data_IF_074379394078
#
_entry.id   IF_074379394078
#
_cell.length_a   1.000
_cell.length_b   1.000
_cell.length_c   1.000
_cell.angle_alpha   90.00
_cell.angle_beta   90.00
_cell.angle_gamma   90.00
#
_symmetry.space_group_name_H-M   'P 1'
#
loop_
_entity.id
_entity.type
_entity.pdbx_description
1 polymer ?
#
# COMPACT_ATOMS: atom_id res chain seq x y z
N UNK A 1 -9.17 -8.76 11.22
CA UNK A 1 -10.17 -8.57 10.28
C UNK A 1 -9.48 -7.88 9.38
N UNK A 2 -9.36 -8.22 8.01
CA UNK A 2 -9.10 -7.55 6.82
C UNK A 2 -10.40 -6.49 6.44
N UNK A 3 -9.55 -5.26 6.56
CA UNK A 3 -9.93 -4.08 6.11
C UNK A 3 -10.95 -4.16 4.96
N UNK A 4 -12.17 -3.77 5.05
CA UNK A 4 -13.00 -4.03 3.72
C UNK A 4 -12.81 -1.97 2.60
N UNK A 5 -12.69 -2.21 1.40
CA UNK A 5 -12.88 -1.13 0.83
C UNK A 5 -14.02 -0.02 1.22
N UNK A 6 -14.88 -0.31 1.63
CA UNK A 6 -15.56 0.80 2.42
C UNK A 6 -15.34 1.38 3.96
N UNK A 7 -14.80 0.79 4.34
CA UNK A 7 -14.32 0.59 5.99
C UNK A 7 -13.53 1.20 5.88
N UNK A 8 -12.37 1.20 4.79
CA UNK A 8 -11.16 1.99 4.46
C UNK A 8 -11.60 3.23 4.13
N UNK A 9 -12.32 3.53 3.54
CA UNK A 9 -12.52 4.84 2.66
C UNK A 9 -13.36 5.75 3.46
N UNK A 10 -14.32 4.87 4.63
CA UNK A 10 -14.95 5.66 5.69
C UNK A 10 -14.08 6.44 6.96
N UNK A 11 -12.66 5.36 7.21
CA UNK A 11 -12.03 5.74 8.38
C UNK A 11 -11.05 7.01 7.68
N UNK A 12 -10.40 7.00 6.00
CA UNK A 12 -9.76 7.91 5.15
C UNK A 12 -10.30 9.37 5.50
N UNK A 13 -11.90 9.08 5.09
CA UNK A 13 -12.79 10.48 5.39
C UNK A 13 -12.12 11.31 6.69
N UNK A 14 -11.93 10.48 8.02
CA UNK A 14 -11.50 10.90 9.55
C UNK A 14 -10.49 12.08 9.43
N UNK A 15 -9.90 12.11 8.33
CA UNK A 15 -8.29 12.75 8.48
C UNK A 15 -7.85 13.60 7.26
N UNK A 16 -8.64 12.84 5.95
CA UNK A 16 -8.28 13.22 4.44
C UNK A 16 -10.03 14.17 4.31
N UNK A 17 -9.49 15.01 5.28
CA UNK A 17 -10.71 16.70 4.41
C UNK A 17 -10.42 17.39 3.33
N UNK A 18 -9.48 17.39 2.65
CA UNK A 18 -9.16 18.31 1.40
C UNK A 18 -10.02 17.99 0.43
N UNK A 19 -10.52 19.20 -0.20
CA UNK A 19 -11.42 19.35 -1.53
C UNK A 19 -11.02 17.76 -2.82
N UNK A 20 -9.96 17.88 -2.21
CA UNK A 20 -8.99 16.96 -3.40
C UNK A 20 -8.86 15.39 -3.01
N UNK A 21 -10.07 14.82 -2.60
CA UNK A 21 -10.27 13.41 -2.57
C UNK A 21 -9.78 12.38 -3.30
N UNK A 22 -9.11 12.06 -3.36
CA UNK A 22 -8.16 11.03 -4.71
C UNK A 22 -8.89 10.14 -5.32
N UNK A 23 -9.63 9.40 -3.99
CA UNK A 23 -10.25 8.17 -4.50
C UNK A 23 -12.07 8.41 -4.82
N UNK A 24 -12.14 8.96 -5.84
CA UNK A 24 -13.56 9.12 -6.52
C UNK A 24 -13.67 7.92 -7.48
N UNK A 25 -14.98 7.89 -7.34
CA UNK A 25 -15.54 6.71 -7.50
C UNK A 25 -15.82 7.00 -9.43
N UNK A 26 -14.81 6.00 -10.20
CA UNK A 26 -14.03 6.63 -11.59
C UNK A 26 -15.71 5.86 -12.29
N UNK A 27 -15.53 5.80 -13.51
CA UNK A 27 -15.98 5.26 -14.25
C UNK A 27 -15.58 3.86 -15.03
N UNK A 28 -15.83 2.90 -13.66
CA UNK A 28 -14.78 2.01 -13.40
C UNK A 28 -15.57 0.67 -14.47
N UNK A 29 -16.63 0.56 -15.15
CA UNK A 29 -16.97 -0.59 -16.01
C UNK A 29 -16.18 -0.90 -17.10
N UNK A 30 -15.39 -0.39 -18.01
CA UNK A 30 -14.45 -1.05 -18.78
C UNK A 30 -13.03 -1.42 -18.20
N UNK A 31 -12.73 -0.48 -16.90
CA UNK A 31 -11.73 -1.13 -16.52
C UNK A 31 -11.89 -2.89 -16.12
N UNK A 32 -13.19 -3.10 -14.84
CA UNK A 32 -13.47 -4.60 -14.90
C UNK A 32 -13.84 -5.33 -15.84
N UNK A 33 -14.42 -4.90 -16.94
CA UNK A 33 -14.77 -5.97 -17.89
C UNK A 33 -13.57 -6.36 -18.50
N UNK A 34 -12.19 -5.39 -18.77
CA UNK A 34 -10.99 -5.47 -19.04
C UNK A 34 -10.08 -6.71 -18.19
N UNK A 35 -10.51 -6.38 -17.29
CA UNK A 35 -9.43 -7.45 -15.87
C UNK A 35 -10.40 -9.02 -15.99
N UNK A 36 -11.90 -9.07 -15.98
CA UNK A 36 -12.46 -10.06 -16.07
C UNK A 36 -12.23 -10.84 -17.28
N UNK A 37 -12.25 -10.46 -18.55
CA UNK A 37 -11.47 -10.93 -19.66
C UNK A 37 -10.17 -11.01 -19.33
N UNK A 38 -8.88 -10.83 -18.94
CA UNK A 38 -7.88 -11.21 -18.92
C UNK A 38 -7.55 -12.26 -17.47
N UNK A 39 -8.02 -12.13 -16.56
CA UNK A 39 -8.26 -13.08 -15.25
C UNK A 39 -9.05 -14.55 -15.78
N UNK A 40 -10.03 -14.06 -16.70
CA UNK A 40 -10.84 -15.66 -17.49
C UNK A 40 -11.71 -16.12 -16.06
N UNK A 41 -12.10 -15.71 -15.56
CA UNK A 41 -13.35 -15.56 -13.99
C UNK A 41 -13.61 -14.58 -13.28
N UNK A 42 -14.33 -14.88 -12.51
CA UNK A 42 -14.78 -13.36 -11.67
C UNK A 42 -13.83 -12.53 -10.35
N UNK A 43 -13.69 -11.76 -10.64
CA UNK A 43 -12.61 -11.13 -10.16
C UNK A 43 -12.92 -11.06 -8.76
N UNK A 44 -11.88 -11.52 -7.44
CA UNK A 44 -12.78 -11.23 -5.95
C UNK A 44 -13.21 -9.59 -5.65
N UNK A 45 -14.47 -10.14 -4.75
CA UNK A 45 -15.19 -9.10 -4.40
C UNK A 45 -14.24 -8.11 -3.86
N UNK A 46 -13.15 -7.76 -3.25
CA UNK A 46 -12.62 -6.70 -2.92
C UNK A 46 -11.47 -6.10 -4.01
N UNK A 47 -11.29 -7.02 -5.07
CA UNK A 47 -11.04 -6.22 -6.03
C UNK A 47 -11.80 -5.21 -6.65
N UNK A 48 -13.07 -5.93 -6.99
CA UNK A 48 -13.92 -5.56 -7.70
C UNK A 48 -14.81 -4.11 -6.77
N UNK A 49 -14.59 -4.27 -5.54
CA UNK A 49 -14.65 -2.99 -4.10
C UNK A 49 -13.99 -1.67 -5.14
N UNK A 50 -12.50 -1.99 -4.81
CA UNK A 50 -11.55 -1.39 -4.76
C UNK A 50 -11.72 -0.42 -6.62
N UNK A 51 -11.26 -1.14 -7.04
CA UNK A 51 -12.08 -0.81 -8.86
C UNK A 51 -12.92 -0.07 -8.97
N UNK A 52 -14.16 -0.11 -8.33
CA UNK A 52 -15.04 0.51 -8.30
C UNK A 52 -15.36 1.71 -7.28
N UNK A 53 -14.97 1.71 -6.37
CA UNK A 53 -15.12 2.92 -5.33
C UNK A 53 -13.53 3.42 -4.57
N UNK A 54 -12.33 2.71 -4.80
CA UNK A 54 -10.93 3.04 -4.72
C UNK A 54 -9.81 3.79 -5.44
N UNK A 55 -10.20 2.60 -6.91
CA UNK A 55 -9.05 3.33 -7.53
C UNK A 55 -8.97 4.67 -8.05
N UNK A 56 -7.35 4.96 -7.91
CA UNK A 56 -7.64 6.54 -8.76
C UNK A 56 -7.96 7.18 -9.69
N UNK A 57 -8.39 8.15 -10.18
CA UNK A 57 -8.36 8.56 -11.92
C UNK A 57 -6.99 8.66 -11.89
N UNK A 58 -6.15 9.27 -11.69
CA UNK A 58 -4.67 9.34 -11.55
C UNK A 58 -3.75 8.82 -10.92
N UNK A 59 -2.51 8.36 -11.59
CA UNK A 59 -1.55 8.03 -10.35
C UNK A 59 -1.62 8.71 -8.91
N UNK A 60 -1.93 8.07 -7.96
CA UNK A 60 -1.93 8.71 -6.74
C UNK A 60 -0.51 8.39 -5.70
N UNK A 61 0.45 9.63 -5.97
CA UNK A 61 1.52 9.49 -4.79
C UNK A 61 1.21 9.81 -3.47
N UNK A 62 1.81 8.42 -2.38
CA UNK A 62 1.41 8.17 -1.22
C UNK A 62 3.00 8.84 -0.42
N UNK A 63 3.41 9.65 -0.19
CA UNK A 63 4.63 9.67 0.79
C UNK A 63 4.68 8.83 1.76
N UNK A 64 5.89 8.15 2.27
CA UNK A 64 6.55 6.84 3.13
C UNK A 64 7.90 7.42 3.57
N UNK A 65 8.52 6.63 4.41
CA UNK A 65 9.86 7.29 4.53
C UNK A 65 10.52 5.81 3.15
N UNK A 66 11.24 7.13 3.19
CA UNK A 66 12.09 6.42 1.60
C UNK A 66 11.40 6.84 0.30
N UNK A 67 11.44 5.54 0.09
CA UNK A 67 10.70 5.89 -1.63
C UNK A 67 8.77 5.75 -1.60
N UNK A 68 8.58 6.97 -1.90
CA UNK A 68 6.75 7.00 -1.78
C UNK A 68 6.14 5.52 -2.80
N UNK A 69 4.65 5.50 -2.39
CA UNK A 69 4.18 4.49 -2.59
C UNK A 69 3.16 5.31 -3.84
N UNK A 70 3.38 4.62 -5.04
CA UNK A 70 2.85 5.18 -6.26
C UNK A 70 1.30 4.06 -6.66
N UNK A 71 0.16 4.18 -6.01
CA UNK A 71 -1.17 3.64 -6.68
C UNK A 71 -1.03 3.96 -7.97
N UNK A 72 -1.31 3.15 -9.10
CA UNK A 72 -1.57 3.24 -10.48
C UNK A 72 -3.32 3.84 -10.57
N UNK A 73 -3.10 4.59 -11.66
CA UNK A 73 -4.88 4.90 -12.51
C UNK A 73 -5.56 3.67 -12.70
N UNK A 74 -6.71 3.69 -12.61
CA UNK A 74 -7.90 2.88 -12.89
C UNK A 74 -7.96 1.92 -14.35
N UNK A 75 -7.19 3.27 -15.47
CA UNK A 75 -6.84 2.74 -16.48
C UNK A 75 -5.80 1.92 -16.82
N UNK A 76 -4.50 1.93 -16.30
CA UNK A 76 -3.32 1.23 -15.76
C UNK A 76 -3.26 0.37 -15.38
N UNK A 77 -4.72 -0.43 -14.36
CA UNK A 77 -4.84 -1.62 -13.64
C UNK A 77 -4.54 -2.90 -14.87
N UNK A 78 -3.53 -3.42 -15.10
CA UNK A 78 -3.55 -4.39 -15.50
C UNK A 78 -3.08 -5.63 -14.95
N UNK A 79 -2.90 -6.77 -15.51
CA UNK A 79 -2.22 -8.66 -15.20
C UNK A 79 -0.72 -8.43 -16.18
N UNK A 80 -1.06 -7.55 -17.26
CA UNK A 80 -0.39 -7.20 -18.27
C UNK A 80 0.65 -5.85 -18.13
N UNK A 81 1.73 -5.64 -17.25
CA UNK A 81 2.62 -4.31 -17.04
C UNK A 81 3.91 -4.50 -17.84
N UNK A 82 3.95 -3.51 -18.60
CA UNK A 82 5.58 -3.67 -19.18
C UNK A 82 6.63 -3.59 -18.03
N UNK A 83 7.96 -4.11 -18.23
CA UNK A 83 8.93 -4.08 -17.65
C UNK A 83 8.61 -4.53 -16.13
N UNK A 84 7.75 -5.42 -15.73
CA UNK A 84 7.16 -6.17 -14.87
C UNK A 84 6.60 -7.53 -15.30
N UNK A 85 5.79 -7.85 -16.15
CA UNK A 85 5.16 -9.43 -16.65
C UNK A 85 5.65 -9.27 -18.03
N UNK A 86 6.05 -8.28 -18.60
CA UNK A 86 6.44 -8.03 -20.10
C UNK A 86 7.77 -6.73 -20.30
N UNK A 87 8.86 -7.17 -21.24
CA UNK A 87 9.63 -6.76 -21.83
C UNK A 87 9.01 -5.59 -22.34
N UNK A 88 9.26 -4.89 -21.98
CA UNK A 88 8.85 -3.07 -22.48
C UNK A 88 9.24 -2.88 -23.89
N UNK A 89 10.25 -3.56 -24.35
CA UNK A 89 10.88 -2.95 -25.67
C UNK A 89 10.12 -4.42 -26.98
N UNK A 90 10.38 -5.91 -26.48
CA UNK A 90 9.89 -6.61 -26.98
C UNK A 90 8.16 -6.81 -26.94
N UNK A 91 7.79 -7.17 -26.21
CA UNK A 91 6.55 -7.35 -25.78
C UNK A 91 6.48 -8.76 -25.42
N UNK A 92 7.30 -9.40 -24.84
CA UNK A 92 7.95 -10.84 -24.69
C UNK A 92 7.32 -11.01 -22.91
N UNK A 93 7.09 -11.45 -22.64
CA UNK A 93 6.57 -11.97 -21.08
C UNK A 93 8.09 -12.72 -20.39
N UNK A 94 8.04 -11.79 -19.47
CA UNK A 94 9.73 -11.88 -18.37
C UNK A 94 9.29 -13.29 -17.68
N UNK A 95 10.01 -14.09 -17.82
CA UNK A 95 10.35 -15.29 -17.24
C UNK A 95 9.93 -15.25 -15.63
N UNK A 96 9.04 -15.90 -14.72
CA UNK A 96 8.86 -16.01 -13.32
C UNK A 96 7.36 -14.95 -12.99
N UNK A 97 7.61 -14.20 -13.70
CA UNK A 97 5.99 -13.21 -13.26
C UNK A 97 4.80 -13.98 -13.57
N UNK A 98 4.23 -14.21 -12.29
CA UNK A 98 2.78 -14.87 -12.23
C UNK A 98 1.93 -14.35 -13.15
N UNK A 99 1.02 -15.30 -14.08
CA UNK A 99 0.02 -14.87 -14.58
C UNK A 99 -1.12 -13.79 -13.85
N UNK A 100 -1.52 -14.26 -12.70
CA UNK A 100 -2.30 -13.92 -11.07
C UNK A 100 -1.94 -12.39 -10.81
N UNK A 101 -1.15 -11.93 -10.92
CA UNK A 101 -0.40 -11.18 -10.57
C UNK A 101 -0.99 -9.75 -10.68
N UNK A 102 -1.78 -8.79 -10.79
CA UNK A 102 -2.01 -7.49 -10.66
C UNK A 102 -1.27 -6.28 -10.02
N UNK A 103 -0.95 -5.88 -10.61
CA UNK A 103 -0.20 -4.33 -10.14
C UNK A 103 -1.04 -3.41 -9.77
N UNK A 104 -1.31 -3.14 -8.33
CA UNK A 104 -1.84 -2.41 -8.05
C UNK A 104 -0.66 -0.59 -7.83
N UNK A 105 0.18 -0.77 -8.00
CA UNK A 105 1.44 0.51 -7.93
C UNK A 105 2.76 -0.14 -7.98
N UNK A 106 3.38 0.95 -7.84
CA UNK A 106 4.66 0.87 -6.98
C UNK A 106 5.54 1.40 -5.96
N UNK A 107 6.74 1.05 -5.02
CA UNK A 107 7.44 1.56 -4.49
C UNK A 107 8.58 1.60 -4.59
N UNK A 108 8.82 3.23 -5.39
CA UNK A 108 10.43 2.97 -5.99
C UNK A 108 10.70 2.72 -7.57
N UNK A 109 10.06 1.87 -7.79
CA UNK A 109 10.13 0.77 -9.14
C UNK A 109 9.76 -0.33 -8.73
N UNK A 110 9.60 -1.27 -7.26
CA UNK A 110 9.11 -2.00 -7.13
C UNK A 110 7.81 -2.63 -6.76
N UNK A 111 7.11 -3.28 -7.38
CA UNK A 111 6.16 -3.60 -7.84
C UNK A 111 5.12 -4.01 -6.14
N UNK A 112 4.05 -3.19 -6.24
CA UNK A 112 3.14 -3.85 -5.34
C UNK A 112 1.52 -4.65 -5.92
N UNK A 113 1.73 -5.70 -4.95
CA UNK A 113 0.81 -6.60 -6.15
C UNK A 113 -0.26 -7.26 -5.20
N UNK A 114 -1.17 -7.42 -6.20
CA UNK A 114 -2.35 -8.50 -5.51
C UNK A 114 -2.44 -9.87 -6.38
N UNK A 115 -2.08 -10.71 -5.64
CA UNK A 115 -2.27 -12.28 -6.36
C UNK A 115 -4.05 -12.33 -6.26
N UNK A 116 -4.93 -12.46 -7.44
CA UNK A 116 -5.94 -12.96 -7.99
C UNK A 116 -6.55 -14.16 -7.30
N UNK A 117 -5.50 -14.74 -7.60
CA UNK A 117 -5.77 -16.49 -7.85
C UNK A 117 -5.63 -16.95 -6.25
N UNK A 118 -4.86 -16.16 -5.17
CA UNK A 118 -4.47 -16.75 -3.99
C UNK A 118 -6.01 -16.65 -3.38
N UNK A 119 -6.03 -17.42 -2.04
CA UNK A 119 -7.65 -17.66 -1.05
C UNK A 119 -7.47 -16.48 -0.32
N UNK A 120 -6.70 -15.22 -0.82
CA UNK A 120 -6.94 -14.37 0.41
C UNK A 120 -6.57 -12.61 -0.41
N UNK A 121 -6.61 -11.72 0.09
CA UNK A 121 -6.33 -10.15 -0.55
C UNK A 121 -4.90 -9.80 -0.06
N UNK A 122 -4.01 -10.50 0.59
CA UNK A 122 -3.12 -10.27 0.81
C UNK A 122 -1.99 -9.24 -0.45
N UNK A 123 -1.67 -7.92 -0.24
CA UNK A 123 -0.81 -7.03 -0.98
C UNK A 123 0.60 -7.30 -0.57
N UNK A 124 1.53 -7.83 -1.60
CA UNK A 124 3.08 -7.62 -1.15
C UNK A 124 3.48 -6.74 -2.19
N UNK A 125 5.01 -6.42 -1.57
CA UNK A 125 5.89 -5.92 -2.35
C UNK A 125 6.84 -6.98 -2.45
N UNK A 126 7.42 -6.74 -3.89
CA UNK A 126 8.90 -7.32 -4.54
C UNK A 126 9.77 -6.77 -5.13
N UNK A 127 10.67 -7.19 -4.84
CA UNK A 127 11.95 -5.93 -5.11
C UNK A 127 12.60 -7.08 -6.68
N UNK A 128 12.54 -5.54 -7.60
CA UNK A 128 12.90 -5.62 -8.77
C UNK A 128 14.62 -5.93 -8.92
N UNK A 129 15.10 -6.78 -9.17
CA UNK A 129 16.71 -7.03 -8.98
C UNK A 129 17.34 -7.92 -8.54
N UNK A 130 16.28 -8.58 -7.58
CA UNK A 130 16.64 -9.92 -6.74
C UNK A 130 16.88 -10.86 -8.09
N UNK A 131 16.68 -10.53 -9.14
CA UNK A 131 16.52 -11.92 -10.19
C UNK A 131 15.23 -13.12 -10.44
N UNK A 132 14.84 -12.87 -9.29
CA UNK A 132 13.35 -13.51 -9.25
C UNK A 132 12.41 -12.73 -8.17
N UNK A 133 11.16 -13.73 -8.40
CA UNK A 133 9.76 -12.95 -7.69
C UNK A 133 9.31 -13.61 -6.88
N UNK A 134 10.45 -14.91 -5.93
CA UNK A 134 10.18 -15.47 -4.68
C UNK A 134 9.91 -15.12 -3.78
N UNK A 135 10.34 -14.41 -3.40
CA UNK A 135 10.54 -13.51 -2.10
C UNK A 135 9.70 -12.35 -2.24
N UNK A 136 8.25 -11.91 -1.43
CA UNK A 136 8.28 -10.60 -1.13
C UNK A 136 7.85 -10.30 0.41
N UNK A 137 7.93 -8.64 0.45
CA UNK A 137 7.69 -8.56 1.55
C UNK A 137 6.08 -7.95 2.07
N UNK A 138 5.21 -8.62 2.59
CA UNK A 138 4.17 -8.54 2.42
C UNK A 138 3.63 -7.35 3.32
N UNK A 139 2.25 -5.90 2.55
CA UNK A 139 2.22 -5.09 2.96
C UNK A 139 0.94 -5.20 3.96
N UNK A 140 -0.14 -6.01 3.55
CA UNK A 140 -1.56 -5.84 3.97
C UNK A 140 -2.38 -6.97 3.85
N UNK A 141 -2.84 -7.23 4.67
CA UNK A 141 -4.39 -8.70 4.02
C UNK A 141 -5.22 -8.30 3.42
N UNK A 142 -5.33 -6.83 2.84
CA UNK A 142 -6.42 -6.78 1.94
C UNK A 142 -6.02 -5.41 1.24
N UNK A 143 -6.44 -4.94 0.19
CA UNK A 143 -6.22 -3.61 -0.40
C UNK A 143 -6.68 -2.53 0.52
N UNK A 144 -8.06 -2.51 1.33
CA UNK A 144 -8.41 -1.48 2.07
C UNK A 144 -7.42 -1.61 3.64
N UNK A 145 -6.82 -2.33 4.03
CA UNK A 145 -5.97 -1.87 4.90
C UNK A 145 -4.47 -1.40 4.20
N UNK A 146 -4.07 -1.67 2.93
CA UNK A 146 -2.98 -0.84 2.50
C UNK A 146 -3.54 0.05 2.33
N UNK A 147 -4.05 0.93 1.40
CA UNK A 147 -5.19 1.85 1.64
C UNK A 147 -4.57 2.77 2.79
N UNK A 148 -5.08 2.52 4.00
CA UNK A 148 -5.94 2.84 4.79
C UNK A 148 -3.87 2.95 5.54
N UNK A 149 -3.25 1.96 5.55
CA UNK A 149 -2.04 2.32 6.39
C UNK A 149 -1.29 3.30 5.42
N UNK A 150 -1.13 3.05 4.16
CA UNK A 150 -0.59 4.18 3.20
C UNK A 150 -0.62 5.57 3.50
N UNK A 151 -1.89 5.68 3.52
CA UNK A 151 -2.63 7.09 3.54
C UNK A 151 -2.46 7.65 4.78
N UNK A 152 -2.50 6.74 6.19
CA UNK A 152 -2.24 7.70 7.24
C UNK A 152 -0.60 7.51 7.76
N UNK A 153 0.36 7.21 6.96
CA UNK A 153 1.73 7.16 6.66
C UNK A 153 1.65 8.66 5.92
N UNK A 154 0.99 8.56 4.82
CA UNK A 154 1.36 10.11 3.99
C UNK A 154 0.44 11.38 4.47
N UNK A 155 -0.29 11.16 5.86
CA UNK A 155 -1.06 11.81 6.29
C UNK A 155 -0.07 12.56 7.68
N UNK A 156 0.59 11.40 8.04
CA UNK A 156 1.57 11.45 9.25
C UNK A 156 2.89 12.61 8.60
N UNK A 157 3.62 12.64 7.47
CA UNK A 157 4.61 13.08 6.67
C UNK A 157 4.10 14.55 6.31
N UNK A 158 2.80 14.85 5.91
CA UNK A 158 2.61 15.94 4.78
C UNK A 158 1.72 16.57 5.80
N UNK A 159 1.04 16.14 6.84
CA UNK A 159 -0.48 16.89 6.72
C UNK A 159 -0.33 17.18 8.52
N UNK A 160 -0.10 16.95 9.30
CA UNK A 160 -0.27 17.12 10.76
C UNK A 160 0.46 18.51 11.69
N UNK A 161 1.55 18.71 10.92
CA UNK A 161 1.97 19.76 11.36
C UNK A 161 2.59 20.90 10.14
N UNK A 162 1.41 21.78 9.48
CA UNK A 162 1.94 22.82 7.99
C UNK A 162 3.38 23.35 8.45
N UNK A 163 3.88 23.13 7.54
CA UNK A 163 5.34 24.26 7.43
C UNK A 163 6.49 23.61 8.47
N UNK A 164 6.19 22.55 8.75
CA UNK A 164 7.17 22.37 9.42
C UNK A 164 7.69 20.72 8.77
N UNK A 165 8.85 20.33 9.29
CA UNK A 165 9.56 19.16 8.77
C UNK A 165 8.94 18.09 9.28
N UNK A 166 8.24 16.94 9.03
CA UNK A 166 7.80 15.68 9.90
C UNK A 166 8.46 14.90 10.25
N UNK A 167 9.82 14.87 9.74
CA UNK A 167 11.19 13.77 9.90
C UNK A 167 12.37 14.76 10.30
N UNK A 168 12.76 14.41 11.80
CA UNK A 168 14.11 15.00 11.97
C UNK A 168 15.01 13.33 12.02
N UNK A 169 16.55 13.64 12.51
CA UNK A 169 17.05 12.82 12.22
C UNK A 169 17.67 12.91 14.15
N UNK A 170 17.40 12.35 14.74
CA UNK A 170 18.30 11.98 15.67
C UNK A 170 19.64 11.77 16.43
N UNK A 171 20.53 11.99 17.02
CA UNK A 171 21.78 11.33 17.88
C UNK A 171 21.83 9.34 17.10
N UNK A 172 22.64 9.39 16.08
CA UNK A 172 23.15 7.83 15.92
C UNK A 172 22.14 7.57 14.37
N UNK A 173 21.53 8.73 13.69
CA UNK A 173 20.80 8.70 12.27
C UNK A 173 19.98 7.61 11.93
N UNK A 174 19.22 8.21 13.48
CA UNK A 174 17.76 7.35 12.99
C UNK A 174 16.90 8.14 12.86
N UNK A 175 15.78 8.31 11.95
CA UNK A 175 14.43 8.59 11.65
C UNK A 175 13.49 8.98 12.89
N UNK A 176 12.77 10.44 12.95
CA UNK A 176 11.76 10.37 14.34
C UNK A 176 10.62 11.04 13.30
N UNK A 177 9.26 10.82 13.78
CA UNK A 177 8.28 11.71 13.28
C UNK A 177 8.31 12.59 14.18
N UNK A 178 7.98 14.02 13.93
CA UNK A 178 7.85 14.81 14.57
C UNK A 178 6.70 14.41 16.33
N UNK A 179 6.65 14.97 17.01
CA UNK A 179 6.31 14.66 18.33
C UNK A 179 4.33 14.45 18.10
N UNK A 180 3.82 15.23 17.44
CA UNK A 180 2.36 15.47 17.14
C UNK A 180 2.10 13.99 15.85
N UNK A 181 3.03 14.02 14.92
CA UNK A 181 2.85 13.24 14.20
C UNK A 181 3.19 11.36 14.49
N UNK A 182 4.04 11.47 15.74
CA UNK A 182 3.83 10.11 16.11
C UNK A 182 3.15 9.54 17.02
N UNK A 183 2.43 10.70 17.58
CA UNK A 183 1.57 10.74 18.51
C UNK A 183 0.02 10.00 18.02
N UNK A 184 -0.32 10.65 16.55
CA UNK A 184 -0.97 11.07 16.20
C UNK A 184 -1.05 9.34 15.20
N UNK A 185 -0.01 8.85 14.55
CA UNK A 185 -0.06 7.52 13.68
C UNK A 185 0.04 6.33 14.57
N UNK A 186 0.90 6.53 15.93
CA UNK A 186 1.33 5.51 16.51
C UNK A 186 -0.09 4.17 16.72
N UNK A 187 -1.18 4.88 17.48
CA UNK A 187 -2.29 4.28 17.57
C UNK A 187 -2.77 3.50 16.24
N UNK A 188 -3.01 4.41 14.86
CA UNK A 188 -3.76 3.66 13.92
C UNK A 188 -3.15 2.52 13.23
N UNK A 189 -1.33 3.06 13.21
CA UNK A 189 -0.34 1.64 12.75
C UNK A 189 -0.70 0.14 13.46
N UNK A 190 -0.65 0.56 15.13
CA UNK A 190 -1.28 -0.46 15.67
C UNK A 190 -2.58 -1.12 15.61
N UNK A 191 -3.49 -0.49 15.44
CA UNK A 191 -5.32 -0.63 14.79
C UNK A 191 -5.11 -1.21 13.50
N UNK A 192 -4.19 -0.60 12.51
CA UNK A 192 -5.00 -0.84 11.66
C UNK A 192 -3.60 -1.44 10.45
N UNK A 193 -2.79 -2.01 10.73
CA UNK A 193 -1.68 -2.70 10.11
C UNK A 193 -1.65 -4.18 10.78
N UNK A 194 -1.81 -4.28 12.06
CA UNK A 194 -1.93 -5.55 12.52
C UNK A 194 -0.62 -5.98 12.77
N UNK A 195 -0.41 -7.32 11.93
CA UNK A 195 0.90 -7.89 11.96
C UNK A 195 1.88 -7.36 11.31
N UNK A 196 1.81 -6.37 10.78
CA UNK A 196 2.74 -5.76 9.60
C UNK A 196 2.81 -4.47 9.87
N UNK A 197 2.77 -3.77 11.32
CA UNK A 197 2.89 -2.36 11.61
C UNK A 197 4.33 -2.44 12.02
N UNK A 198 5.21 -3.43 12.09
CA UNK A 198 6.73 -2.74 12.23
C UNK A 198 6.99 -2.79 10.68
N UNK A 199 6.73 -2.94 9.85
CA UNK A 199 6.62 -3.27 7.79
C UNK A 199 6.86 -1.82 8.00
N UNK A 200 5.61 -1.15 8.32
CA UNK A 200 4.54 -0.08 7.74
C UNK A 200 5.79 1.43 8.87
N UNK A 201 5.96 0.65 10.26
CA UNK A 201 6.72 2.12 10.60
C UNK A 201 8.38 2.16 10.17
N UNK A 202 8.76 0.80 9.43
CA UNK A 202 9.91 0.80 8.81
C UNK A 202 11.19 1.14 9.69
N UNK A 203 11.99 2.69 9.40
CA UNK A 203 13.12 3.15 9.62
C UNK A 203 12.56 4.22 11.15
N UNK A 204 11.54 4.43 11.38
CA UNK A 204 10.73 5.66 12.00
C UNK A 204 10.97 5.41 13.59
N UNK A 205 11.68 5.40 14.13
CA UNK A 205 12.46 5.20 15.82
C UNK A 205 11.16 5.23 17.03
N UNK A 206 10.32 6.20 16.26
CA UNK A 206 9.20 6.59 17.39
C UNK A 206 7.55 6.24 16.54
N UNK A 207 7.90 5.80 15.49
CA UNK A 207 6.64 5.34 15.02
C UNK A 207 5.75 4.36 15.88
N UNK A 208 6.44 3.48 16.42
CA UNK A 208 6.10 2.50 17.24
C UNK A 208 6.51 2.93 18.68
N UNK A 209 5.73 2.80 19.99
CA UNK A 209 6.07 2.82 21.13
C UNK A 209 6.96 1.67 21.33
N UNK A 210 7.99 1.14 22.07
CA UNK A 210 8.95 0.56 22.46
C UNK A 210 8.16 -0.63 23.18
N UNK A 211 8.97 -2.11 22.46
CA UNK A 211 7.91 -3.20 22.88
C UNK A 211 7.59 -3.19 24.85
N UNK A 212 6.88 -4.07 24.90
CA UNK A 212 6.35 -4.16 26.61
C UNK A 212 7.93 -4.52 27.02
N UNK A 213 8.14 -4.09 28.34
CA UNK A 213 9.10 -4.98 28.89
C UNK A 213 9.01 -6.18 29.16
N UNK A 214 9.62 -7.02 28.35
CA UNK A 214 9.68 -8.63 29.15
C UNK A 214 9.73 -9.04 30.31
N UNK A 215 8.57 -9.21 31.12
CA UNK A 215 8.42 -9.37 32.90
C UNK A 215 9.48 -10.51 32.91
N UNK A 216 10.94 -9.97 33.71
CA UNK A 216 11.73 -11.48 33.74
C UNK A 216 10.65 -12.73 34.30
N UNK A 217 11.09 -13.02 33.68
CA UNK A 217 10.60 -15.11 33.99
C UNK A 217 11.29 -15.23 35.62
N UNK A 218 10.58 -15.44 36.31
CA UNK A 218 10.81 -15.38 37.96
C UNK A 218 11.42 -17.25 38.03
N UNK A 219 12.58 -17.46 38.37
CA UNK A 219 12.74 -18.96 38.42
C UNK A 219 11.87 -19.71 39.22
#
# INVERSE_FOLDING_TARGET
>A
MPTTIPEALRLLRTFWTGPDWPFAPPAAAATLERLRQHVGRPLPPPLEAYVQLAAPTQPLVLEQVGNPLTLYALDELSLVQPGYSHDARTGQPLPGWPATWLLLGDIGGDPVVLDVAAPGEAVSQYYHGEGSWASGTPLANSVGQLLLCAAAMHHALTGIVPGQPALATAAGGQLLLAPAAAAWLQPRLRAWAGPYAEDWAGPLANALPPPPLRKPRLP
#
